data_IF_971545584608
#
_entry.id   IF_971545584608
#
_cell.length_a   1.000
_cell.length_b   1.000
_cell.length_c   1.000
_cell.angle_alpha   90.00
_cell.angle_beta   90.00
_cell.angle_gamma   90.00
#
_symmetry.space_group_name_H-M   'P 1'
#
loop_
_entity.id
_entity.type
_entity.pdbx_description
1 polymer ?
#
# COMPACT_ATOMS: atom_id res chain seq x y z
N UNK A 1 -14.20 10.45 0.23
CA UNK A 1 -14.98 9.34 -0.67
C UNK A 1 -15.02 8.11 0.64
N UNK A 2 -16.01 7.61 0.76
CA UNK A 2 -16.53 6.15 0.98
C UNK A 2 -15.16 5.38 0.80
N UNK A 3 -14.76 4.83 2.23
CA UNK A 3 -13.85 3.42 1.78
C UNK A 3 -14.46 2.27 1.48
N UNK A 4 -13.67 1.56 0.55
CA UNK A 4 -13.79 0.02 0.13
C UNK A 4 -14.53 -0.89 1.25
N UNK A 5 -13.81 -1.11 1.96
CA UNK A 5 -14.21 -1.75 3.18
C UNK A 5 -15.13 -0.74 4.52
N UNK A 6 -15.11 -2.39 5.62
CA UNK A 6 -16.08 -1.58 6.55
C UNK A 6 -14.95 -1.22 7.49
N UNK A 7 -15.21 -0.26 8.57
CA UNK A 7 -14.27 -0.01 9.61
C UNK A 7 -13.80 -0.91 10.67
N UNK A 8 -14.31 -2.31 10.95
CA UNK A 8 -14.40 -3.69 11.51
C UNK A 8 -13.45 -4.30 10.75
N UNK A 9 -13.45 -4.19 9.30
CA UNK A 9 -12.37 -4.67 8.65
C UNK A 9 -11.01 -4.40 8.79
N UNK A 10 -10.57 -2.96 8.29
CA UNK A 10 -9.33 -1.98 9.06
C UNK A 10 -9.10 -2.16 10.27
N UNK A 11 -9.99 -2.62 11.51
CA UNK A 11 -9.57 -2.54 12.53
C UNK A 11 -9.31 -4.02 13.12
N UNK A 12 -9.66 -5.21 12.27
CA UNK A 12 -9.50 -6.45 12.29
C UNK A 12 -8.10 -7.19 11.59
N UNK A 13 -7.70 -5.90 10.40
CA UNK A 13 -6.72 -6.46 9.54
C UNK A 13 -5.37 -5.48 10.37
N UNK A 14 -5.73 -4.18 11.09
CA UNK A 14 -4.68 -4.01 11.99
C UNK A 14 -3.92 -4.98 13.08
N UNK A 15 -5.18 -4.82 14.09
CA UNK A 15 -5.12 -6.26 14.84
C UNK A 15 -4.05 -7.45 13.95
N UNK A 16 -4.48 -8.09 13.43
CA UNK A 16 -3.36 -9.21 12.66
C UNK A 16 -2.18 -8.66 12.51
N UNK A 17 -1.88 -7.53 11.96
CA UNK A 17 -0.68 -6.62 11.65
C UNK A 17 0.36 -6.70 13.47
N UNK A 18 -0.37 -6.10 14.02
CA UNK A 18 0.04 -5.72 15.67
C UNK A 18 0.52 -7.28 16.10
N UNK A 19 -0.78 -8.32 16.02
CA UNK A 19 -0.31 -9.38 16.58
C UNK A 19 1.00 -10.48 16.03
N UNK A 20 0.85 -10.25 14.47
CA UNK A 20 2.42 -10.93 14.17
C UNK A 20 3.41 -9.98 14.46
N UNK A 21 3.71 -8.66 14.11
CA UNK A 21 4.43 -7.78 14.82
C UNK A 21 4.86 -8.09 16.05
N UNK A 22 4.33 -8.27 17.48
CA UNK A 22 4.32 -8.79 18.32
C UNK A 22 5.21 -10.32 18.42
N UNK A 23 4.59 -11.14 18.01
CA UNK A 23 5.30 -12.66 17.49
C UNK A 23 6.65 -12.55 17.10
N UNK A 24 6.76 -11.52 16.44
CA UNK A 24 7.86 -11.57 15.36
C UNK A 24 9.30 -10.39 16.27
N UNK A 25 8.77 -9.86 17.56
CA UNK A 25 9.44 -9.28 18.46
C UNK A 25 10.14 -8.09 17.50
N UNK A 26 9.13 -7.80 16.87
CA UNK A 26 8.89 -6.06 15.91
C UNK A 26 8.39 -4.80 16.38
N UNK A 27 9.05 -3.65 16.96
CA UNK A 27 8.58 -2.81 17.83
C UNK A 27 7.93 -1.62 16.02
N UNK A 28 8.30 -1.80 15.16
CA UNK A 28 7.37 -1.09 13.94
C UNK A 28 7.60 -1.58 12.74
N UNK A 29 6.83 -1.18 12.34
CA UNK A 29 7.08 -1.87 10.61
C UNK A 29 6.58 -0.57 9.80
N UNK A 30 7.44 -0.51 8.73
CA UNK A 30 8.04 0.33 7.55
C UNK A 30 7.28 0.03 5.92
N UNK A 31 5.81 0.08 6.23
CA UNK A 31 5.34 -0.20 4.77
C UNK A 31 5.81 0.09 3.56
N UNK A 32 6.18 0.11 2.66
CA UNK A 32 6.41 0.07 1.43
C UNK A 32 5.43 0.08 0.30
N UNK A 33 5.08 -1.53 0.49
CA UNK A 33 4.11 -2.19 -0.85
C UNK A 33 2.83 -0.96 -0.89
N UNK A 34 2.47 -0.66 -2.43
CA UNK A 34 1.19 0.21 -2.42
C UNK A 34 -0.10 -0.84 -1.47
N UNK A 35 -0.07 -2.51 -1.96
CA UNK A 35 -0.97 -3.08 -1.68
C UNK A 35 -0.85 -3.30 -0.08
N UNK A 36 0.17 -3.22 0.48
CA UNK A 36 0.00 -3.08 2.15
C UNK A 36 -0.70 -1.75 2.55
N UNK A 37 -0.27 -1.35 2.11
CA UNK A 37 -0.81 0.77 2.71
C UNK A 37 -2.56 0.74 2.32
N UNK A 38 -2.60 0.08 1.05
CA UNK A 38 -4.03 -0.33 0.52
C UNK A 38 -4.84 -1.15 1.72
N UNK A 39 -4.33 -2.02 1.63
CA UNK A 39 -4.84 -3.44 2.69
C UNK A 39 -5.32 -2.90 3.98
N UNK A 40 -4.64 -1.95 4.58
CA UNK A 40 -4.44 -1.60 5.84
C UNK A 40 -5.42 -0.49 5.76
N UNK A 41 -5.21 0.47 4.99
CA UNK A 41 -5.77 2.03 5.15
C UNK A 41 -6.59 2.35 4.49
N UNK A 42 -7.08 1.64 3.27
CA UNK A 42 -7.67 1.91 1.58
C UNK A 42 -6.73 2.84 0.91
N UNK A 43 -5.38 3.39 1.37
CA UNK A 43 -4.79 4.39 0.90
C UNK A 43 -4.29 3.87 -0.77
N UNK A 44 -5.23 4.67 -1.61
CA UNK A 44 -4.92 4.18 -2.60
C UNK A 44 -4.33 5.34 -3.74
N UNK A 45 -3.12 5.39 -4.32
CA UNK A 45 -2.10 6.22 -4.91
C UNK A 45 -1.67 6.07 -6.59
N UNK A 46 -1.25 6.55 -7.40
CA UNK A 46 -0.34 6.80 -8.29
C UNK A 46 1.12 6.87 -8.17
N UNK A 47 0.92 7.23 -6.64
CA UNK A 47 2.46 7.67 -6.58
C UNK A 47 3.56 6.69 -6.33
N UNK A 48 3.09 5.49 -6.28
CA UNK A 48 3.76 4.20 -5.81
C UNK A 48 5.45 3.81 -6.20
N UNK A 49 5.65 3.98 -7.32
CA UNK A 49 7.26 4.61 -7.80
C UNK A 49 8.08 5.48 -7.01
N UNK A 50 7.59 6.23 -6.14
CA UNK A 50 8.08 6.73 -5.63
C UNK A 50 8.43 7.08 -4.05
N UNK A 51 9.37 7.47 -3.40
CA UNK A 51 9.82 7.19 -1.86
C UNK A 51 8.39 7.76 -0.87
N UNK A 52 7.65 6.94 -0.67
CA UNK A 52 6.37 7.04 0.30
C UNK A 52 6.64 5.78 1.00
N UNK A 53 6.53 5.65 2.65
CA UNK A 53 6.12 4.48 3.52
C UNK A 53 4.80 5.03 4.17
N UNK A 54 4.65 3.75 5.17
CA UNK A 54 3.04 4.26 5.76
C UNK A 54 3.88 3.59 7.45
N UNK A 55 4.40 4.30 8.32
CA UNK A 55 4.86 3.63 9.70
C UNK A 55 3.77 3.36 10.48
N UNK A 56 3.59 1.85 11.09
CA UNK A 56 2.92 1.29 12.46
C UNK A 56 4.09 0.82 13.35
N UNK A 57 3.85 1.51 14.60
CA UNK A 57 4.36 0.93 15.64
C UNK A 57 3.59 0.28 16.30
N UNK A 58 3.97 -0.29 17.77
CA UNK A 58 3.17 -1.30 18.39
C UNK A 58 2.12 -0.79 19.38
N UNK A 59 2.01 0.17 19.22
CA UNK A 59 0.80 1.27 19.95
C UNK A 59 -0.18 1.34 19.36
N UNK A 60 -0.15 0.87 17.61
CA UNK A 60 -1.10 1.31 17.04
C UNK A 60 -0.98 2.87 16.36
N UNK A 61 -0.40 3.86 16.12
CA UNK A 61 0.10 4.72 16.02
C UNK A 61 0.69 4.28 14.66
N UNK A 62 -0.16 5.39 13.31
CA UNK A 62 -0.24 5.11 12.17
C UNK A 62 0.15 6.66 11.26
N UNK A 63 1.45 6.28 10.87
CA UNK A 63 1.78 7.52 9.74
C UNK A 63 2.34 7.17 8.60
N UNK A 64 1.68 8.02 7.63
CA UNK A 64 2.01 8.03 6.25
C UNK A 64 2.90 9.10 5.90
N UNK A 65 4.45 9.25 5.41
CA UNK A 65 4.84 10.00 5.40
C UNK A 65 5.44 9.73 3.59
N UNK A 66 4.44 10.47 2.84
CA UNK A 66 4.65 11.04 1.31
C UNK A 66 5.02 12.44 0.17
N UNK A 67 4.76 12.42 -0.83
CA UNK A 67 5.21 13.46 -1.08
C UNK A 67 3.74 14.19 -1.60
N UNK A 68 4.15 16.09 -1.64
CA UNK A 68 2.74 16.53 -1.76
C UNK A 68 1.87 16.31 -2.63
N UNK A 69 2.26 16.39 -4.06
CA UNK A 69 1.02 15.46 -5.01
C UNK A 69 0.29 14.52 -4.50
N UNK A 70 0.35 13.53 -3.19
CA UNK A 70 0.08 12.79 -3.08
C UNK A 70 -0.92 12.76 -1.75
N UNK A 71 -0.60 14.09 -1.35
CA UNK A 71 -1.56 14.49 -0.09
C UNK A 71 -2.82 13.96 -0.31
N UNK A 72 -3.89 15.07 -1.53
CA UNK A 72 -4.90 14.61 -1.33
C UNK A 72 -5.80 13.93 -1.98
N UNK A 73 -5.03 12.46 -2.20
CA UNK A 73 -5.43 11.29 -2.36
C UNK A 73 -5.37 10.45 -1.54
N UNK A 74 -4.29 10.56 -0.63
CA UNK A 74 -4.19 10.02 1.11
C UNK A 74 -5.25 10.26 1.77
N UNK A 75 -5.83 11.50 2.05
CA UNK A 75 -7.01 12.45 2.83
C UNK A 75 -8.12 12.15 1.80
N UNK A 76 -8.36 11.27 0.57
CA UNK A 76 -9.69 11.05 -0.12
C UNK A 76 -9.48 10.08 0.23
N UNK A 77 -8.79 8.73 0.02
CA UNK A 77 -9.07 7.39 0.11
C UNK A 77 -8.52 6.62 1.04
N UNK A 78 -7.97 7.02 2.42
CA UNK A 78 -7.50 6.42 3.52
C UNK A 78 -7.98 7.06 4.82
N UNK A 79 -8.41 6.09 6.03
CA UNK A 79 -8.44 6.17 6.88
C UNK A 79 -7.38 6.64 8.46
N UNK A 80 -6.39 7.49 7.53
CA UNK A 80 -5.00 7.51 7.78
C UNK A 80 -5.42 9.36 8.10
N UNK A 81 -4.75 9.28 9.57
CA UNK A 81 -5.11 10.94 10.07
C UNK A 81 -3.42 11.66 10.53
N UNK A 82 -2.44 11.01 9.91
CA UNK A 82 -1.33 11.76 10.42
C UNK A 82 -0.49 11.34 9.05
N UNK A 83 -0.26 12.42 8.16
CA UNK A 83 -0.07 12.29 6.86
C UNK A 83 0.88 13.62 6.78
N UNK A 84 2.50 13.05 6.71
CA UNK A 84 3.60 13.99 6.38
C UNK A 84 4.45 14.09 5.24
N UNK A 85 4.76 15.14 4.53
CA UNK A 85 5.22 15.51 3.22
C UNK A 85 6.47 15.73 3.35
N UNK A 86 7.30 15.08 2.81
CA UNK A 86 8.23 15.29 2.68
C UNK A 86 8.48 15.96 0.63
N UNK A 87 9.54 16.99 1.02
CA UNK A 87 9.68 17.92 -0.78
C UNK A 87 10.52 17.14 -1.11
N UNK A 88 10.32 17.37 -2.33
CA UNK A 88 10.77 16.95 -3.67
C UNK A 88 11.52 17.72 -4.15
N UNK A 89 12.70 18.19 -3.78
CA UNK A 89 13.93 19.24 -4.48
C UNK A 89 15.48 18.57 -3.96
N UNK A 90 16.15 19.49 -5.03
CA UNK A 90 17.79 19.34 -5.53
C UNK A 90 18.38 18.95 -3.81
N UNK A 91 19.12 17.68 -3.67
CA UNK A 91 19.59 17.63 -2.24
C UNK A 91 18.61 16.90 -1.32
N UNK A 92 17.29 16.61 -1.06
CA UNK A 92 16.65 15.80 -0.57
C UNK A 92 16.65 14.77 -0.21
N UNK A 93 16.68 14.24 0.63
CA UNK A 93 16.81 13.20 1.60
C UNK A 93 15.34 12.52 2.17
N UNK A 94 14.16 12.00 1.55
CA UNK A 94 13.14 11.42 2.46
C UNK A 94 13.14 10.48 3.62
N UNK A 95 14.32 9.98 3.61
CA UNK A 95 14.90 8.89 4.69
C UNK A 95 15.24 9.75 6.52
N UNK A 96 15.95 11.26 5.88
CA UNK A 96 15.56 12.23 7.41
C UNK A 96 14.26 12.96 7.80
N UNK A 97 13.35 13.09 6.88
CA UNK A 97 11.59 13.23 7.54
C UNK A 97 11.45 12.04 8.01
N UNK A 98 11.60 10.43 7.72
CA UNK A 98 11.32 9.21 8.25
C UNK A 98 12.04 8.90 9.51
N UNK A 99 13.21 9.73 9.74
CA UNK A 99 13.58 9.53 11.22
C UNK A 99 13.08 10.31 12.22
N UNK A 100 12.53 11.79 11.74
CA UNK A 100 11.72 12.33 12.60
C UNK A 100 10.95 11.45 13.02
N UNK A 101 10.17 11.19 12.12
CA UNK A 101 8.94 10.34 12.41
C UNK A 101 9.01 9.22 13.77
N UNK A 102 10.33 8.73 13.29
CA UNK A 102 10.34 7.49 14.13
C UNK A 102 11.42 8.11 15.77
N UNK A 103 11.76 8.99 15.46
CA UNK A 103 12.36 9.99 16.86
C UNK A 103 11.11 10.22 17.39
N UNK A 104 10.20 10.90 16.96
CA UNK A 104 8.86 11.11 17.39
C UNK A 104 8.15 10.42 18.20
N UNK A 105 8.23 8.85 17.65
CA UNK A 105 7.46 7.75 18.16
C UNK A 105 8.11 7.08 19.11
N UNK A 106 9.57 7.60 18.84
CA UNK A 106 10.73 6.93 20.58
C UNK A 106 11.23 5.70 19.83
N UNK A 107 11.55 5.05 19.01
CA UNK A 107 12.00 3.53 17.99
C UNK A 107 13.63 3.58 18.01
N UNK A 108 14.16 5.01 18.28
CA UNK A 108 14.94 4.55 18.52
C UNK A 108 16.22 3.59 19.40
N UNK A 109 16.68 2.48 19.00
CA UNK A 109 17.27 1.45 19.64
C UNK A 109 16.40 0.10 19.40
N UNK A 110 15.19 0.26 18.62
CA UNK A 110 14.27 -0.36 18.53
C UNK A 110 14.49 -1.68 17.18
N UNK A 111 13.91 -2.19 17.05
CA UNK A 111 13.64 -3.43 16.11
C UNK A 111 12.42 -2.80 15.01
N UNK A 112 13.18 -2.55 13.85
CA UNK A 112 12.29 -2.24 12.79
C UNK A 112 12.18 -3.38 11.85
N UNK A 113 11.05 -3.24 11.39
CA UNK A 113 10.65 -4.13 10.19
C UNK A 113 10.50 -3.58 8.29
N UNK A 114 10.96 -3.53 7.32
CA UNK A 114 10.76 -3.36 6.45
C UNK A 114 10.38 -4.43 5.24
N UNK A 115 9.47 -3.53 4.64
CA UNK A 115 9.29 -4.18 3.52
C UNK A 115 10.29 -3.77 2.22
N UNK A 116 10.71 -4.54 1.95
CA UNK A 116 12.15 -4.21 1.01
C UNK A 116 11.27 -4.53 -0.68
N UNK A 117 11.18 -5.61 -0.80
CA UNK A 117 10.10 -5.73 -2.21
C UNK A 117 8.89 -4.70 -2.44
N UNK A 118 9.57 -3.36 -2.46
CA UNK A 118 8.31 -2.79 -3.47
C UNK A 118 9.19 -1.75 -4.45
N UNK A 119 8.35 -1.31 -5.02
CA UNK A 119 8.67 -0.05 -6.16
C UNK A 119 9.09 1.20 -6.29
N UNK A 120 8.49 1.80 -4.61
CA UNK A 120 9.04 2.85 -4.78
C UNK A 120 10.42 3.12 -3.52
N UNK A 121 10.80 1.85 -3.16
CA UNK A 121 11.84 1.68 -2.21
C UNK A 121 12.70 0.83 -3.51
N UNK A 122 13.22 1.82 -4.34
CA UNK A 122 14.19 1.36 -5.22
C UNK A 122 15.74 1.35 -4.53
N UNK A 123 16.53 0.35 -5.08
CA UNK A 123 17.78 -0.18 -4.46
C UNK A 123 18.66 1.12 -4.02
N UNK A 124 18.41 2.53 -4.76
CA UNK A 124 19.19 3.63 -4.31
C UNK A 124 18.70 3.86 -2.95
N UNK A 125 17.33 3.62 -2.84
CA UNK A 125 16.46 4.70 -1.98
C UNK A 125 16.56 3.59 -0.78
N UNK A 126 16.43 2.21 -0.83
CA UNK A 126 17.04 1.23 0.32
C UNK A 126 18.54 1.70 0.57
N UNK A 127 19.12 1.75 0.00
CA UNK A 127 20.64 1.58 0.05
C UNK A 127 20.68 3.01 1.10
N UNK A 128 20.35 4.46 1.18
CA UNK A 128 20.06 5.35 1.71
C UNK A 128 19.19 5.23 3.10
N UNK A 129 18.22 4.32 2.85
CA UNK A 129 17.38 3.73 4.12
C UNK A 129 18.06 3.68 5.10
N UNK A 130 19.15 2.37 4.63
CA UNK A 130 20.18 1.55 5.56
C UNK A 130 20.92 2.42 6.20
N UNK A 131 21.22 3.67 5.44
CA UNK A 131 22.41 4.09 6.15
C UNK A 131 22.11 5.09 6.91
N UNK A 132 20.80 5.38 6.84
CA UNK A 132 20.19 6.65 7.67
C UNK A 132 19.84 6.18 8.97
N UNK A 133 19.68 4.80 8.90
CA UNK A 133 19.27 3.85 10.14
C UNK A 133 20.34 3.40 10.77
N UNK A 134 21.65 3.04 10.15
CA UNK A 134 22.65 2.81 10.72
C UNK A 134 22.85 3.42 12.44
N UNK A 135 23.20 2.43 13.17
CA UNK A 135 23.65 2.48 14.32
C UNK A 135 22.37 3.18 15.01
N UNK A 136 21.41 3.57 14.72
CA UNK A 136 19.94 3.89 14.51
C UNK A 136 18.81 3.17 15.84
N UNK A 137 18.69 2.50 15.07
CA UNK A 137 17.74 1.02 15.04
C UNK A 137 18.65 -0.22 14.50
N UNK A 138 17.70 -1.21 15.26
CA UNK A 138 17.97 -3.00 14.48
C UNK A 138 16.54 -2.97 13.41
N UNK A 139 17.51 -3.09 11.79
CA UNK A 139 16.45 -3.20 10.91
C UNK A 139 16.28 -4.82 10.61
N UNK A 140 15.03 -5.50 10.24
CA UNK A 140 14.68 -6.63 9.46
C UNK A 140 14.06 -6.51 8.36
N UNK A 141 14.23 -7.51 7.23
CA UNK A 141 13.66 -7.71 6.36
C UNK A 141 12.34 -8.74 6.55
N UNK A 142 11.10 -7.61 6.52
CA UNK A 142 9.44 -7.88 7.04
C UNK A 142 8.85 -8.06 5.43
N UNK A 143 9.51 -8.23 4.01
CA UNK A 143 8.54 -7.90 3.28
C UNK A 143 7.56 -8.90 2.50
N UNK A 144 7.77 -9.97 3.78
CA UNK A 144 6.67 -10.93 3.71
C UNK A 144 5.61 -10.97 4.69
N UNK A 145 5.35 -10.18 6.09
CA UNK A 145 5.04 -10.19 7.05
C UNK A 145 3.12 -9.85 6.60
N UNK A 146 2.91 -8.98 6.10
CA UNK A 146 1.72 -8.33 5.33
C UNK A 146 1.24 -9.58 4.17
N UNK A 147 1.77 -9.69 3.44
CA UNK A 147 1.56 -10.66 2.27
C UNK A 147 1.15 -11.78 2.97
N UNK A 148 2.23 -12.70 3.68
CA UNK A 148 1.38 -13.82 4.53
C UNK A 148 -0.33 -13.60 5.15
N UNK A 149 -0.43 -12.04 6.00
CA UNK A 149 -1.98 -11.83 6.05
C UNK A 149 -2.72 -11.63 4.93
N UNK A 150 -2.66 -11.21 4.07
CA UNK A 150 -3.18 -11.55 2.94
C UNK A 150 -3.65 -12.42 1.56
N UNK A 151 -2.61 -13.43 2.15
CA UNK A 151 -3.16 -14.80 1.93
C UNK A 151 -4.31 -15.08 2.02
N UNK A 152 -5.09 -15.61 2.81
CA UNK A 152 -6.67 -15.92 3.29
C UNK A 152 -6.91 -14.68 3.63
N UNK A 153 -8.24 -14.33 2.49
CA UNK A 153 -9.30 -13.80 1.70
C UNK A 153 -10.31 -13.74 2.76
N UNK A 154 -10.90 -12.03 3.63
CA UNK A 154 -12.04 -12.12 4.37
C UNK A 154 -12.93 -12.33 3.55
N UNK A 155 -14.24 -12.28 3.87
CA UNK A 155 -15.59 -12.61 3.31
C UNK A 155 -16.29 -11.10 2.34
N UNK A 156 -15.57 -10.06 3.04
CA UNK A 156 -15.56 -8.44 2.32
C UNK A 156 -14.93 -8.73 0.89
N UNK A 157 -13.62 -9.36 1.03
CA UNK A 157 -12.39 -9.33 -0.37
C UNK A 157 -13.33 -10.29 -0.84
N UNK A 158 -13.94 -11.10 -0.50
CA UNK A 158 -14.22 -12.29 -1.34
C UNK A 158 -15.39 -11.38 -2.18
N UNK A 159 -16.18 -11.24 -1.58
CA UNK A 159 -17.26 -10.12 -1.90
C UNK A 159 -17.01 -9.40 -3.11
N UNK A 160 -15.59 -8.81 -2.97
CA UNK A 160 -15.10 -7.94 -4.13
C UNK A 160 -14.26 -8.91 -5.34
N UNK A 161 -14.20 -10.00 -4.92
CA UNK A 161 -13.42 -11.05 -6.42
C UNK A 161 -14.50 -11.50 -6.48
N UNK A 162 -15.31 -11.74 -6.07
CA UNK A 162 -16.70 -12.37 -7.15
C UNK A 162 -17.17 -11.46 -8.11
N UNK A 163 -17.48 -9.69 -7.05
CA UNK A 163 -18.01 -8.79 -8.06
C UNK A 163 -16.55 -8.48 -8.99
N UNK A 164 -15.61 -8.43 -9.19
CA UNK A 164 -14.70 -8.61 -10.36
C UNK A 164 -14.65 -9.64 -11.41
N UNK A 165 -14.90 -10.98 -10.58
CA UNK A 165 -14.23 -12.31 -11.58
C UNK A 165 -15.77 -12.00 -12.79
N UNK A 166 -16.87 -11.42 -12.15
CA UNK A 166 -18.37 -10.95 -13.11
C UNK A 166 -17.96 -10.50 -13.83
N UNK A 167 -17.47 -9.14 -13.87
CA UNK A 167 -17.18 -7.93 -14.54
C UNK A 167 -16.71 -8.53 -15.87
N UNK A 168 -15.09 -9.05 -15.31
CA UNK A 168 -14.36 -9.90 -16.47
C UNK A 168 -15.28 -11.23 -17.20
N UNK A 169 -15.91 -11.61 -16.56
CA UNK A 169 -16.60 -12.45 -17.55
C UNK A 169 -17.71 -11.63 -18.69
N UNK A 170 -18.26 -10.71 -18.02
CA UNK A 170 -19.00 -9.95 -19.07
C UNK A 170 -18.06 -9.25 -19.97
N UNK A 171 -17.22 -9.14 -19.68
CA UNK A 171 -16.16 -7.99 -20.82
C UNK A 171 -15.99 -9.21 -21.98
N UNK A 172 -15.52 -10.80 -21.03
CA UNK A 172 -15.10 -11.47 -22.13
C UNK A 172 -16.53 -12.24 -23.15
N UNK A 173 -17.33 -11.61 -22.44
CA UNK A 173 -19.00 -12.11 -23.18
C UNK A 173 -19.25 -11.34 -24.62
N UNK A 174 -18.52 -9.88 -24.44
CA UNK A 174 -18.61 -9.04 -25.15
C UNK A 174 -17.68 -9.54 -26.02
N UNK A 175 -16.34 -9.19 -25.89
CA UNK A 175 -15.49 -9.75 -27.36
C UNK A 175 -15.67 -11.13 -28.27
N UNK A 176 -16.26 -11.99 -27.15
CA UNK A 176 -17.04 -13.28 -28.32
C UNK A 176 -17.87 -13.04 -29.43
N UNK A 177 -18.80 -11.81 -29.43
CA UNK A 177 -19.85 -11.66 -29.61
C UNK A 177 -18.46 -10.32 -31.29
N UNK A 178 -17.80 -9.97 -30.74
CA UNK A 178 -16.87 -9.22 -32.06
C UNK A 178 -15.92 -9.69 -32.64
N UNK A 179 -15.73 -11.26 -31.96
CA UNK A 179 -14.59 -11.40 -32.70
C UNK A 179 -14.74 -12.57 -33.36
N UNK A 180 -14.78 -11.98 -35.03
CA UNK A 180 -15.00 -12.83 -36.23
C UNK A 180 -14.27 -12.63 -36.99
N UNK A 181 -14.19 -13.61 -38.04
CA UNK A 181 -13.06 -13.27 -39.19
C UNK A 181 -13.03 -11.78 -39.52
N UNK A 182 -12.30 -10.95 -40.15
CA UNK A 182 -12.43 -9.31 -40.47
C UNK A 182 -12.55 -8.78 -39.59
N UNK A 183 -12.99 -8.89 -38.52
CA UNK A 183 -13.00 -7.91 -37.75
C UNK A 183 -11.49 -7.27 -36.89
N UNK A 184 -11.69 -5.84 -36.91
CA UNK A 184 -10.67 -4.82 -36.61
C UNK A 184 -10.24 -5.76 -34.53
N UNK A 185 -8.87 -5.73 -34.45
CA UNK A 185 -8.54 -6.01 -32.49
C UNK A 185 -9.21 -4.50 -31.78
N UNK A 186 -9.05 -3.39 -32.42
CA UNK A 186 -9.63 -1.84 -31.81
C UNK A 186 -11.17 -1.68 -31.42
N UNK A 187 -12.02 -2.20 -32.71
CA UNK A 187 -13.34 -2.63 -32.55
C UNK A 187 -13.58 -3.32 -30.89
N UNK A 188 -13.29 -4.66 -31.51
CA UNK A 188 -13.41 -5.39 -30.74
C UNK A 188 -13.11 -4.99 -28.73
N UNK A 189 -11.77 -4.43 -28.67
CA UNK A 189 -11.31 -3.67 -27.74
C UNK A 189 -12.43 -2.33 -27.14
N UNK A 190 -12.83 -1.74 -27.97
CA UNK A 190 -13.48 -0.32 -27.26
C UNK A 190 -15.03 -1.08 -27.04
N UNK A 191 -15.47 -2.04 -27.47
CA UNK A 191 -16.93 -2.81 -27.41
C UNK A 191 -16.69 -3.39 -25.92
N UNK A 192 -15.67 -4.22 -26.08
CA UNK A 192 -15.32 -4.84 -24.00
C UNK A 192 -14.74 -3.43 -23.43
N UNK A 193 -14.38 -2.85 -23.78
CA UNK A 193 -14.67 -1.24 -22.61
C UNK A 193 -15.76 -0.86 -22.38
N UNK A 194 -16.57 -0.41 -23.52
CA UNK A 194 -17.89 0.25 -23.46
C UNK A 194 -19.10 -1.04 -22.87
N UNK A 195 -18.98 -2.12 -22.52
CA UNK A 195 -19.49 -3.08 -22.01
C UNK A 195 -19.19 -2.62 -20.66
N UNK A 196 -17.95 -2.09 -19.80
CA UNK A 196 -17.89 -2.23 -18.73
C UNK A 196 -18.17 -0.18 -17.96
N UNK A 197 -18.31 0.56 -18.76
CA UNK A 197 -19.01 2.11 -18.59
C UNK A 197 -19.96 1.74 -17.73
N UNK A 198 -21.13 0.98 -17.80
CA UNK A 198 -22.18 0.89 -17.15
C UNK A 198 -22.02 0.29 -16.22
N UNK A 199 -21.09 0.29 -15.38
CA UNK A 199 -21.19 -0.47 -14.58
C UNK A 199 -20.40 -0.02 -12.88
#
# INVERSE_FOLDING_TARGET
>A
MALHFSKEEFKSRKSNILNSMKEQNIDALLMFRQESMYWLTGYDTFGYVFFQTLVLDQKGNLILLTRAPDLRQAQNTSNINDIRIWVDKDGSNPTDDLKIILDELNLKGKKIGIEYEAYGLTGRNAIKLNQSLENYCSIEDKSELITKLRVVKSDEEITYVRKAANLADLALEEVWKYAKSGASEAKILAEMNLSLIHI
#
